data_IF_846245634527
#
_entry.id   IF_846245634527
#
_cell.length_a   1.000
_cell.length_b   1.000
_cell.length_c   1.000
_cell.angle_alpha   90.00
_cell.angle_beta   90.00
_cell.angle_gamma   90.00
#
_symmetry.space_group_name_H-M   'P 1'
#
loop_
_entity.id
_entity.type
_entity.pdbx_description
1 polymer ?
#
# COMPACT_ATOMS: atom_id res chain seq x y z
N UNK A 1 -9.14 -3.64 -22.59
CA UNK A 1 -9.49 -2.42 -22.89
C UNK A 1 -9.57 -1.34 -21.82
N UNK A 2 -8.96 -0.25 -21.98
CA UNK A 2 -9.84 0.55 -20.97
C UNK A 2 -10.13 2.16 -21.61
N UNK A 3 -10.30 2.92 -20.51
CA UNK A 3 -10.94 4.33 -20.99
C UNK A 3 -10.10 4.92 -21.46
N UNK A 4 -9.39 5.74 -22.53
CA UNK A 4 -8.56 6.71 -22.82
C UNK A 4 -8.04 8.05 -22.28
N UNK A 5 -6.95 8.06 -21.45
CA UNK A 5 -7.00 9.43 -20.77
C UNK A 5 -6.96 10.86 -21.69
N UNK A 6 -6.72 10.63 -22.69
CA UNK A 6 -6.71 11.85 -23.37
C UNK A 6 -7.88 12.35 -23.77
N UNK A 7 -8.92 11.68 -24.24
CA UNK A 7 -10.41 12.03 -24.38
C UNK A 7 -11.41 11.01 -23.63
N UNK A 8 -12.65 12.20 -23.60
CA UNK A 8 -13.71 11.19 -22.47
C UNK A 8 -14.26 10.21 -23.87
N UNK A 9 -14.28 9.08 -23.69
CA UNK A 9 -14.87 7.85 -24.22
C UNK A 9 -16.34 7.27 -23.38
N UNK A 10 -17.43 7.45 -23.95
CA UNK A 10 -18.48 6.43 -23.45
C UNK A 10 -17.72 4.37 -23.30
N UNK A 11 -16.87 4.16 -23.95
CA UNK A 11 -16.90 2.79 -24.37
C UNK A 11 -15.15 2.72 -23.92
N UNK A 12 -14.30 1.64 -23.85
CA UNK A 12 -13.03 1.53 -23.42
C UNK A 12 -12.26 1.63 -24.60
N UNK A 13 -11.45 2.49 -25.21
CA UNK A 13 -11.33 2.88 -26.51
C UNK A 13 -9.54 2.45 -26.38
N UNK A 14 -8.89 2.43 -25.13
CA UNK A 14 -7.23 2.41 -25.11
C UNK A 14 -7.25 0.92 -24.87
N UNK A 15 -6.04 0.44 -25.81
CA UNK A 15 -5.24 -0.73 -25.49
C UNK A 15 -3.69 -0.64 -25.05
N UNK A 16 -3.43 -1.35 -24.27
CA UNK A 16 -2.26 -1.48 -23.55
C UNK A 16 -1.70 -2.65 -23.39
N UNK A 17 -0.20 -3.52 -23.93
CA UNK A 17 0.09 -4.46 -23.97
C UNK A 17 1.54 -4.21 -24.12
N UNK A 18 2.13 -5.53 -23.22
CA UNK A 18 3.60 -5.60 -23.53
C UNK A 18 4.11 -6.63 -24.70
N UNK A 19 5.10 -6.29 -25.40
CA UNK A 19 5.43 -7.00 -26.24
C UNK A 19 6.58 -7.98 -25.82
N UNK A 20 6.77 -8.74 -27.16
CA UNK A 20 7.61 -9.85 -26.63
C UNK A 20 9.19 -9.69 -26.07
N UNK A 21 9.60 -8.44 -26.77
CA UNK A 21 10.92 -7.70 -26.43
C UNK A 21 10.85 -6.67 -25.36
N UNK A 22 9.54 -6.80 -24.69
CA UNK A 22 9.69 -6.00 -23.40
C UNK A 22 9.21 -4.77 -23.12
N UNK A 23 8.74 -3.94 -24.39
CA UNK A 23 8.35 -2.71 -24.94
C UNK A 23 6.86 -2.65 -24.37
N UNK A 24 6.23 -1.86 -23.79
CA UNK A 24 4.93 -1.22 -23.72
C UNK A 24 4.53 -0.56 -24.94
N UNK A 25 3.17 -0.99 -25.59
CA UNK A 25 2.38 -0.39 -26.55
C UNK A 25 1.29 -0.02 -26.42
N UNK A 26 0.98 0.75 -26.69
CA UNK A 26 -0.24 1.68 -26.22
C UNK A 26 -0.87 2.09 -27.80
N UNK A 27 -2.02 1.75 -27.63
CA UNK A 27 -3.13 2.19 -29.14
C UNK A 27 -4.27 2.38 -28.18
N UNK A 28 -5.17 4.20 -29.29
CA UNK A 28 -6.10 4.59 -28.79
C UNK A 28 -6.82 4.35 -30.07
N UNK A 29 -7.72 3.52 -30.24
CA UNK A 29 -8.58 3.05 -31.38
C UNK A 29 -10.09 4.26 -31.74
N UNK A 30 -10.07 4.99 -30.55
CA UNK A 30 -10.31 6.54 -31.00
C UNK A 30 -9.67 7.76 -31.87
N UNK A 31 -8.63 7.39 -31.49
CA UNK A 31 -8.01 8.54 -32.79
C UNK A 31 -6.88 9.16 -31.94
N UNK A 32 -6.97 9.19 -30.93
CA UNK A 32 -5.41 9.59 -29.78
C UNK A 32 -4.65 9.07 -30.18
N UNK A 33 -3.05 10.26 -30.37
CA UNK A 33 -1.87 10.12 -30.27
C UNK A 33 -1.36 9.31 -29.11
N UNK A 34 -0.07 8.62 -29.49
CA UNK A 34 0.88 8.13 -28.19
C UNK A 34 0.68 9.12 -27.31
N UNK A 35 1.52 10.68 -27.84
CA UNK A 35 1.75 11.62 -27.46
C UNK A 35 0.53 12.03 -26.37
N UNK A 36 -0.41 12.10 -26.85
CA UNK A 36 -1.66 13.05 -25.93
C UNK A 36 -2.16 11.32 -24.93
N UNK A 37 -1.77 10.35 -25.41
CA UNK A 37 -2.07 9.82 -24.14
C UNK A 37 -0.83 9.73 -23.03
N UNK A 38 0.42 10.10 -23.69
CA UNK A 38 1.66 9.52 -22.65
C UNK A 38 1.59 11.20 -21.43
N UNK A 39 1.30 12.12 -22.40
CA UNK A 39 0.67 13.24 -21.83
C UNK A 39 0.08 13.54 -20.58
N UNK A 40 -1.64 13.08 -21.35
CA UNK A 40 -2.32 12.79 -20.34
C UNK A 40 -1.75 11.90 -18.60
N UNK A 41 -0.96 10.95 -18.94
CA UNK A 41 -0.89 10.13 -17.84
C UNK A 41 0.29 10.65 -17.68
N UNK A 42 1.09 11.97 -17.93
CA UNK A 42 2.21 12.11 -17.13
C UNK A 42 3.47 11.49 -17.25
N UNK A 43 3.56 10.69 -18.41
CA UNK A 43 4.28 9.84 -18.70
C UNK A 43 4.94 10.41 -19.86
N UNK A 44 6.14 9.84 -20.47
CA UNK A 44 7.16 10.23 -21.64
C UNK A 44 7.64 8.65 -22.02
N UNK A 45 7.90 8.65 -23.61
CA UNK A 45 8.36 7.64 -24.42
C UNK A 45 9.64 6.90 -23.85
N UNK A 46 9.97 7.64 -22.66
CA UNK A 46 11.01 6.11 -22.37
C UNK A 46 10.65 4.98 -21.29
N UNK A 47 9.09 5.33 -20.74
CA UNK A 47 8.59 5.39 -19.81
C UNK A 47 7.71 3.57 -20.95
N UNK A 48 7.93 3.88 -22.25
CA UNK A 48 7.29 2.49 -23.09
C UNK A 48 8.34 2.02 -23.47
N UNK A 49 9.40 2.42 -23.39
CA UNK A 49 10.96 1.14 -23.94
C UNK A 49 11.47 0.91 -22.98
N UNK A 50 11.92 1.75 -21.77
CA UNK A 50 12.86 1.25 -20.65
C UNK A 50 11.68 0.76 -19.47
N UNK A 51 12.18 -0.12 -19.15
CA UNK A 51 11.51 -0.71 -17.44
C UNK A 51 12.35 0.07 -16.69
N UNK A 52 11.84 0.44 -15.97
CA UNK A 52 12.55 1.86 -14.66
C UNK A 52 12.92 0.51 -14.00
N UNK A 53 14.60 0.64 -14.06
CA UNK A 53 14.67 0.20 -12.95
C UNK A 53 14.68 0.76 -11.15
N UNK A 54 13.17 0.62 -11.16
CA UNK A 54 12.54 0.82 -9.61
C UNK A 54 12.73 -0.52 -9.22
N UNK A 55 13.71 -0.80 -8.97
CA UNK A 55 13.82 -1.71 -7.19
C UNK A 55 13.48 -1.09 -6.29
N UNK A 56 12.66 -2.14 -5.23
CA UNK A 56 11.72 -1.52 -4.51
C UNK A 56 12.02 -0.20 -3.19
N UNK A 57 13.78 -0.45 -2.87
CA UNK A 57 14.56 0.49 -2.91
C UNK A 57 14.01 1.59 -3.12
N UNK A 58 14.60 1.95 -4.88
CA UNK A 58 14.84 2.91 -5.00
C UNK A 58 13.36 3.28 -5.30
N UNK A 59 11.91 2.67 -5.26
CA UNK A 59 10.60 3.36 -5.42
C UNK A 59 10.50 3.92 -3.84
N UNK A 60 10.95 3.13 -3.09
CA UNK A 60 10.23 3.49 -1.51
C UNK A 60 11.21 5.24 -1.64
N UNK A 61 12.26 4.74 -1.50
CA UNK A 61 13.32 6.25 -1.56
C UNK A 61 12.57 7.40 -1.90
N UNK A 62 12.22 7.25 -3.59
CA UNK A 62 11.99 8.44 -4.75
C UNK A 62 10.57 8.80 -4.17
N UNK A 63 9.68 7.73 -3.63
CA UNK A 63 8.51 7.92 -3.22
C UNK A 63 7.84 8.18 -1.96
N UNK A 64 8.90 7.76 -0.86
CA UNK A 64 8.81 8.01 0.66
C UNK A 64 9.05 9.14 1.00
N UNK A 65 10.16 9.73 0.37
CA UNK A 65 10.85 11.30 0.70
C UNK A 65 9.67 12.28 0.85
N UNK A 66 8.95 12.22 0.42
CA UNK A 66 8.07 13.57 0.43
C UNK A 66 7.70 14.15 1.61
N UNK A 67 8.98 14.84 2.11
CA UNK A 67 8.91 15.63 3.79
C UNK A 67 7.82 16.66 4.10
N UNK A 68 7.21 16.18 5.32
CA UNK A 68 6.25 17.40 5.38
C UNK A 68 6.30 17.94 6.51
N UNK A 69 5.79 19.59 5.48
CA UNK A 69 5.47 20.93 6.83
C UNK A 69 5.53 20.35 8.08
N UNK A 70 5.84 20.31 9.08
CA UNK A 70 4.80 20.07 10.60
C UNK A 70 3.94 21.58 10.44
N UNK A 71 2.64 22.23 10.96
CA UNK A 71 1.73 22.53 10.98
C UNK A 71 1.62 22.79 12.77
N UNK A 72 1.10 23.79 12.99
CA UNK A 72 0.64 24.10 14.81
C UNK A 72 -0.83 23.61 14.69
N UNK A 73 -1.18 22.42 16.04
CA UNK A 73 -2.18 22.09 16.35
C UNK A 73 -3.68 23.00 16.47
N UNK A 74 -4.34 22.67 15.91
CA UNK A 74 -6.10 23.39 15.75
C UNK A 74 -6.58 23.77 17.00
N UNK A 75 -6.82 24.51 17.72
CA UNK A 75 -7.64 24.57 18.48
C UNK A 75 -9.47 24.43 18.26
N UNK A 76 -9.30 22.62 19.29
CA UNK A 76 -10.76 21.89 18.94
C UNK A 76 -11.17 21.77 20.11
N UNK A 77 -12.63 21.86 19.39
CA UNK A 77 -13.70 21.53 20.49
C UNK A 77 -14.10 20.14 20.38
N UNK A 78 -13.51 19.22 20.66
CA UNK A 78 -13.84 17.88 20.75
C UNK A 78 -12.20 16.68 21.28
N UNK A 79 -12.57 16.89 22.60
CA UNK A 79 -11.13 16.23 23.18
C UNK A 79 -9.85 16.67 23.30
N UNK A 80 -9.23 16.73 24.48
CA UNK A 80 -7.75 17.58 24.39
C UNK A 80 -7.10 16.24 23.92
N UNK A 81 -6.46 16.83 22.54
CA UNK A 81 -5.19 16.24 21.43
C UNK A 81 -4.23 15.08 22.31
N UNK A 82 -4.01 13.87 21.88
CA UNK A 82 -3.34 12.96 22.78
C UNK A 82 -1.98 13.58 23.21
N UNK A 83 -1.43 14.53 22.58
CA UNK A 83 0.32 15.28 22.97
C UNK A 83 -0.61 15.74 24.19
N UNK A 84 -1.15 16.41 24.28
CA UNK A 84 -1.82 17.65 25.63
C UNK A 84 -2.34 15.68 27.05
N UNK A 85 -2.27 15.16 26.47
CA UNK A 85 -2.91 14.04 27.33
C UNK A 85 -1.02 13.51 27.56
N UNK A 86 -0.12 13.87 27.78
CA UNK A 86 1.32 13.57 27.69
C UNK A 86 1.39 12.42 26.61
N UNK A 87 0.64 12.04 25.90
CA UNK A 87 1.11 10.74 25.00
C UNK A 87 2.19 11.13 24.02
N UNK A 88 3.08 9.70 23.56
CA UNK A 88 3.98 9.75 22.25
C UNK A 88 3.77 9.97 21.61
N UNK A 89 3.91 10.52 19.92
CA UNK A 89 3.25 10.01 18.94
C UNK A 89 4.60 8.73 18.28
N UNK A 90 4.36 7.47 17.98
CA UNK A 90 5.16 6.50 17.48
C UNK A 90 5.29 6.58 15.72
N UNK A 91 4.25 6.52 15.40
CA UNK A 91 3.98 6.24 13.43
C UNK A 91 3.19 7.14 13.09
N UNK A 92 3.19 7.72 11.75
CA UNK A 92 2.51 8.00 10.69
C UNK A 92 2.38 7.62 9.70
N UNK A 93 1.31 6.96 9.20
CA UNK A 93 0.94 6.30 7.96
C UNK A 93 0.21 6.84 6.85
N UNK A 94 0.71 7.30 5.50
CA UNK A 94 -0.35 7.79 4.54
C UNK A 94 -1.09 6.60 4.31
N UNK A 95 -2.25 7.43 3.59
CA UNK A 95 -3.20 6.38 2.63
C UNK A 95 -3.46 7.42 1.46
N UNK A 96 -3.98 6.85 0.72
CA UNK A 96 -4.53 7.78 -0.84
C UNK A 96 -3.90 9.02 -0.94
N UNK A 97 -2.21 8.72 -1.26
CA UNK A 97 -1.48 9.80 -1.56
C UNK A 97 -1.16 11.03 -0.80
N UNK A 98 -1.49 10.91 0.71
CA UNK A 98 -1.82 11.46 1.43
C UNK A 98 -2.83 12.31 1.90
N UNK A 99 -3.91 11.82 1.32
CA UNK A 99 -4.93 12.13 1.54
C UNK A 99 -5.56 12.35 3.00
N UNK A 100 -5.11 11.12 3.48
CA UNK A 100 -5.13 10.71 4.70
C UNK A 100 -4.04 10.34 6.09
N UNK A 101 -4.31 10.60 7.08
CA UNK A 101 -3.11 10.01 7.81
C UNK A 101 -3.64 9.12 8.96
N UNK A 102 -3.01 8.47 9.27
CA UNK A 102 -2.95 7.35 10.71
C UNK A 102 -1.88 7.68 11.46
N UNK A 103 -2.53 8.39 12.43
CA UNK A 103 -1.60 8.78 13.76
C UNK A 103 -1.36 7.87 14.60
N UNK A 104 -0.46 7.10 14.98
CA UNK A 104 -0.10 6.05 16.06
C UNK A 104 -0.04 6.56 17.74
N UNK A 105 0.07 6.92 18.78
CA UNK A 105 0.05 7.15 19.72
C UNK A 105 0.09 6.19 20.74
N UNK A 106 1.20 6.71 21.82
CA UNK A 106 0.97 5.69 23.20
C UNK A 106 1.50 6.47 24.39
N UNK A 107 0.33 6.31 25.69
CA UNK A 107 0.47 7.14 26.56
C UNK A 107 1.75 6.50 27.37
N UNK A 108 2.33 7.03 28.12
CA UNK A 108 3.33 6.61 29.24
C UNK A 108 2.85 5.35 29.79
N UNK A 109 1.55 4.70 29.96
CA UNK A 109 1.00 3.67 30.58
C UNK A 109 1.11 2.80 29.68
N UNK A 110 1.35 2.98 28.47
CA UNK A 110 1.82 2.05 27.24
C UNK A 110 0.12 1.85 26.32
N UNK A 111 -1.11 2.32 26.62
CA UNK A 111 -2.06 2.34 26.19
C UNK A 111 -1.96 2.96 24.50
N UNK A 112 -2.70 2.90 23.78
CA UNK A 112 -2.45 2.73 22.45
C UNK A 112 -3.85 3.27 22.22
N UNK A 113 -3.42 4.65 21.28
CA UNK A 113 -4.55 5.72 20.18
C UNK A 113 -4.33 5.51 18.97
N UNK A 114 -5.49 5.76 18.03
CA UNK A 114 -5.22 5.29 17.00
C UNK A 114 -6.33 6.98 16.21
N UNK A 115 -5.48 7.66 16.13
CA UNK A 115 -6.35 9.10 15.22
C UNK A 115 -6.02 8.72 13.66
N UNK A 116 -7.31 9.39 13.32
CA UNK A 116 -6.65 9.56 11.69
C UNK A 116 -6.90 10.80 11.35
N UNK A 117 -6.38 11.61 10.45
CA UNK A 117 -6.58 12.85 9.96
C UNK A 117 -6.85 13.04 8.26
N UNK A 118 -7.60 13.98 7.65
CA UNK A 118 -7.96 14.17 6.59
C UNK A 118 -7.38 15.60 5.68
N UNK A 119 -6.56 15.11 4.76
CA UNK A 119 -6.03 16.12 4.61
C UNK A 119 -7.39 17.51 3.62
N UNK A 120 -7.49 18.85 4.24
CA UNK A 120 -7.99 19.59 3.23
C UNK A 120 -7.61 20.88 2.66
N UNK A 121 -7.23 20.87 1.97
CA UNK A 121 -6.16 21.85 0.86
C UNK A 121 -5.14 21.67 1.44
N UNK A 122 -4.39 22.05 2.27
CA UNK A 122 -3.07 22.30 2.71
C UNK A 122 -2.89 22.06 4.04
N UNK A 123 -4.37 21.61 4.73
CA UNK A 123 -4.07 21.59 6.25
C UNK A 123 -4.44 19.97 6.51
N UNK A 124 -4.50 19.61 8.11
CA UNK A 124 -5.13 18.18 7.84
C UNK A 124 -5.95 18.29 9.47
N UNK A 125 -7.33 18.26 8.80
CA UNK A 125 -8.08 17.68 9.76
C UNK A 125 -8.91 16.77 10.65
N UNK A 126 -8.82 16.34 12.19
CA UNK A 126 -9.20 15.18 12.36
C UNK A 126 -10.23 14.36 11.96
N UNK A 127 -10.45 13.29 11.80
CA UNK A 127 -11.75 12.48 11.41
C UNK A 127 -11.27 11.89 10.15
N UNK A 128 -12.04 11.10 9.60
CA UNK A 128 -12.27 10.65 8.32
C UNK A 128 -13.67 11.51 7.42
N UNK A 129 -14.25 12.00 8.06
CA UNK A 129 -15.32 12.65 7.99
C UNK A 129 -16.45 11.72 6.94
N UNK A 130 -16.57 10.88 7.25
CA UNK A 130 -17.54 10.05 7.44
C UNK A 130 -17.24 8.76 6.39
N UNK A 131 -16.13 8.58 6.19
CA UNK A 131 -15.51 7.98 5.11
C UNK A 131 -15.03 7.06 5.59
N UNK A 132 -15.57 5.43 5.85
CA UNK A 132 -15.42 4.32 6.73
C UNK A 132 -13.63 3.94 6.17
N UNK A 133 -13.14 3.03 7.12
CA UNK A 133 -11.60 2.25 6.61
C UNK A 133 -12.18 1.67 5.84
N UNK A 134 -12.91 0.58 5.29
CA UNK A 134 -13.29 -0.19 4.25
C UNK A 134 -13.12 0.85 2.69
N UNK A 135 -13.03 2.25 2.82
CA UNK A 135 -13.47 2.44 1.90
C UNK A 135 -11.82 3.20 0.96
N UNK A 136 -11.18 3.31 2.16
CA UNK A 136 -9.48 3.44 2.12
C UNK A 136 -8.78 2.05 0.96
N UNK A 137 -7.88 2.66 -0.05
CA UNK A 137 -7.18 2.16 -0.49
C UNK A 137 -6.21 1.18 0.44
N UNK A 138 -5.13 0.09 0.20
CA UNK A 138 -4.65 -0.48 0.65
C UNK A 138 -3.59 0.44 1.01
N UNK A 139 -2.40 0.08 2.27
CA UNK A 139 -1.81 0.78 2.75
C UNK A 139 -0.23 0.65 1.53
N UNK A 140 0.24 1.91 0.81
CA UNK A 140 1.31 1.23 -0.14
C UNK A 140 0.37 0.98 -1.40
N UNK A 141 -0.99 1.30 -1.80
CA UNK A 141 -1.53 0.44 -2.68
C UNK A 141 -1.18 0.40 -4.19
N UNK A 142 -0.50 1.76 -4.62
CA UNK A 142 0.00 2.11 -5.60
C UNK A 142 1.71 1.20 -6.04
N UNK A 143 2.47 1.27 -5.14
CA UNK A 143 3.76 0.76 -5.33
C UNK A 143 3.43 -0.77 -5.73
N UNK A 144 2.39 -1.33 -4.77
CA UNK A 144 1.82 -3.03 -4.40
C UNK A 144 1.74 -3.13 -6.28
N UNK A 145 0.37 -2.42 -6.68
CA UNK A 145 -0.14 -2.64 -8.21
C UNK A 145 1.39 -2.05 -9.35
N UNK A 146 2.27 -1.22 -8.88
CA UNK A 146 3.80 -1.78 -9.55
C UNK A 146 4.52 -2.90 -9.50
N UNK A 147 4.53 -3.34 -8.65
CA UNK A 147 4.93 -4.68 -7.99
C UNK A 147 4.43 -5.53 -8.64
N UNK A 148 3.16 -6.05 -8.46
CA UNK A 148 1.92 -6.71 -9.36
C UNK A 148 2.12 -6.99 -10.88
N UNK A 149 2.27 -5.40 -11.26
CA UNK A 149 2.54 -5.24 -12.87
C UNK A 149 4.18 -5.66 -13.61
N UNK A 150 4.93 -5.83 -12.62
CA UNK A 150 6.49 -6.25 -12.40
C UNK A 150 6.51 -7.41 -12.32
N UNK A 151 5.54 -8.16 -12.02
CA UNK A 151 5.65 -9.47 -11.42
C UNK A 151 6.43 -10.00 -9.98
N UNK A 152 6.77 -8.73 -9.13
CA UNK A 152 7.64 -8.99 -8.38
C UNK A 152 6.52 -9.34 -7.34
N UNK A 153 6.91 -10.48 -6.63
CA UNK A 153 6.55 -10.42 -5.00
C UNK A 153 5.79 -9.85 -4.00
N UNK A 154 4.69 -10.07 -3.60
CA UNK A 154 4.11 -9.06 -2.55
C UNK A 154 3.86 -9.35 -1.19
N UNK A 155 4.41 -8.70 -0.75
CA UNK A 155 4.17 -9.27 1.10
C UNK A 155 3.23 -8.94 1.78
N UNK A 156 2.01 -9.45 2.28
CA UNK A 156 0.99 -8.69 2.72
C UNK A 156 1.03 -9.37 4.31
N UNK A 157 0.67 -7.86 4.91
CA UNK A 157 1.12 -8.14 6.68
C UNK A 157 -0.34 -7.25 7.60
N UNK A 158 -0.13 -7.66 8.40
CA UNK A 158 -1.49 -7.06 9.58
C UNK A 158 -1.01 -5.56 9.93
N UNK A 159 -0.08 -5.21 9.86
CA UNK A 159 0.71 -3.63 9.75
C UNK A 159 1.31 -2.82 9.44
N UNK A 160 1.07 -1.70 9.35
CA UNK A 160 1.45 -0.53 8.34
C UNK A 160 2.92 -0.26 8.68
N UNK A 161 3.62 -0.35 10.06
CA UNK A 161 4.20 -0.62 10.50
C UNK A 161 5.48 -1.23 10.07
N UNK A 162 4.76 -2.63 10.02
CA UNK A 162 5.45 -4.09 9.22
C UNK A 162 5.72 -3.80 7.95
N UNK A 163 4.65 -3.00 6.99
CA UNK A 163 4.61 -2.89 5.64
C UNK A 163 6.30 -2.05 5.74
N UNK A 164 6.33 -0.48 6.11
CA UNK A 164 7.26 0.57 6.12
C UNK A 164 8.94 -0.49 6.56
N UNK A 165 8.51 -1.14 7.58
CA UNK A 165 9.97 -1.86 7.93
C UNK A 165 10.65 -2.79 6.68
N UNK A 166 9.53 -3.50 5.98
CA UNK A 166 9.72 -4.36 5.17
C UNK A 166 10.27 -3.38 3.42
N UNK A 167 9.76 -2.57 3.42
CA UNK A 167 9.98 -1.52 2.27
C UNK A 167 10.70 -0.94 2.02
N UNK A 168 11.78 -0.39 3.34
CA UNK A 168 12.80 0.01 3.83
C UNK A 168 13.65 -1.04 3.70
N UNK A 169 13.96 -2.26 3.77
CA UNK A 169 14.77 -3.75 3.62
C UNK A 169 14.18 -3.55 2.26
N UNK A 170 13.46 -3.07 1.70
CA UNK A 170 13.41 -3.28 -0.16
C UNK A 170 13.05 -4.34 -0.68
N UNK A 171 11.48 -4.17 -0.31
CA UNK A 171 10.63 -5.41 -0.51
C UNK A 171 9.17 -4.65 -0.82
N UNK A 172 8.88 -4.89 -2.06
CA UNK A 172 6.97 -4.65 -1.77
C UNK A 172 6.29 -5.23 -0.56
N UNK A 173 5.43 -4.69 0.37
CA UNK A 173 4.86 -4.95 0.99
C UNK A 173 3.08 -3.90 1.51
N UNK A 174 2.40 -4.44 1.93
CA UNK A 174 0.95 -4.16 1.86
C UNK A 174 0.52 -4.51 3.40
N UNK A 175 -0.76 -3.81 3.82
CA UNK A 175 -1.83 -4.25 4.65
C UNK A 175 -3.03 -3.07 4.26
N UNK A 176 -4.38 -3.14 5.01
CA UNK A 176 -5.40 -2.62 4.85
C UNK A 176 -5.49 -1.61 6.34
N UNK A 177 -6.12 -1.01 6.24
CA UNK A 177 -6.74 0.25 7.32
C UNK A 177 -7.47 -0.63 7.91
N UNK A 178 -7.33 -0.93 9.61
CA UNK A 178 -8.77 -1.42 10.59
C UNK A 178 -8.01 -2.98 11.25
N UNK A 179 -6.71 -3.46 11.13
CA UNK A 179 -6.08 -4.48 11.87
C UNK A 179 -6.63 -5.51 11.76
N UNK A 180 -6.71 -6.75 12.20
CA UNK A 180 -6.81 -8.01 12.34
C UNK A 180 -8.59 -8.25 12.11
N UNK A 181 -8.94 -7.07 12.79
CA UNK A 181 -10.65 -7.60 13.05
C UNK A 181 -11.47 -7.28 11.56
N UNK A 182 -10.33 -6.58 10.86
CA UNK A 182 -11.65 -5.89 9.75
C UNK A 182 -10.26 -5.57 8.41
N UNK A 183 -10.08 -6.95 7.78
CA UNK A 183 -9.31 -7.13 6.58
C UNK A 183 -10.18 -6.73 4.97
N UNK A 184 -9.72 -5.87 4.32
CA UNK A 184 -10.57 -5.41 3.26
C UNK A 184 -10.41 -6.41 2.61
N UNK A 185 -10.82 -7.68 2.30
CA UNK A 185 -10.43 -8.55 1.38
C UNK A 185 -11.11 -8.22 0.04
N UNK A 186 -12.01 -7.56 -0.29
CA UNK A 186 -12.37 -7.28 -1.62
C UNK A 186 -11.66 -6.29 -2.67
N UNK A 187 -11.00 -5.63 -1.50
CA UNK A 187 -9.31 -4.88 -2.00
C UNK A 187 -8.26 -5.50 -2.18
N UNK A 188 -8.21 -6.62 -1.21
CA UNK A 188 -6.85 -7.22 -1.31
C UNK A 188 -6.66 -8.18 -2.67
N UNK A 189 -8.30 -8.34 -3.29
CA UNK A 189 -8.18 -9.46 -3.80
C UNK A 189 -8.09 -8.61 -5.23
N UNK A 190 -8.48 -7.47 -5.40
CA UNK A 190 -8.99 -6.45 -6.69
C UNK A 190 -7.14 -5.66 -7.14
N UNK A 191 -6.92 -5.93 -5.70
CA UNK A 191 -5.40 -5.26 -5.77
C UNK A 191 -4.25 -6.42 -6.66
N UNK A 192 -4.39 -8.00 -5.70
CA UNK A 192 -3.33 -8.92 -5.89
C UNK A 192 -3.85 -9.83 -6.76
N UNK A 193 -4.90 -9.85 -7.58
CA UNK A 193 -4.99 -10.57 -8.34
C UNK A 193 -3.71 -11.22 -9.46
N UNK A 194 -3.58 -12.35 -9.77
CA UNK A 194 -2.37 -12.69 -10.33
C UNK A 194 -1.20 -12.38 -9.91
N UNK A 195 -0.84 -11.98 -8.26
CA UNK A 195 0.66 -11.60 -8.12
C UNK A 195 0.94 -12.80 -7.48
N UNK A 196 2.46 -12.83 -6.96
CA UNK A 196 3.09 -14.05 -6.66
C UNK A 196 2.93 -13.23 -4.69
N UNK A 197 2.15 -13.29 -4.02
CA UNK A 197 2.28 -13.60 -2.55
C UNK A 197 2.77 -14.15 -1.58
N UNK A 198 3.68 -13.03 -0.59
CA UNK A 198 4.13 -13.79 0.87
C UNK A 198 2.69 -13.25 1.77
N UNK A 199 2.52 -14.24 2.81
CA UNK A 199 1.49 -13.75 3.88
C UNK A 199 2.17 -14.17 4.94
N UNK A 200 2.43 -13.03 6.03
CA UNK A 200 3.18 -13.13 7.41
C UNK A 200 2.10 -12.04 8.29
N UNK A 201 1.44 -13.50 8.83
CA UNK A 201 0.58 -12.92 10.19
C UNK A 201 1.43 -12.43 11.28
N UNK A 202 0.47 -11.84 12.58
CA UNK A 202 1.24 -11.57 13.45
C UNK A 202 0.85 -13.04 14.28
N UNK A 203 2.32 -13.53 15.15
CA UNK A 203 1.38 -15.28 15.67
C UNK A 203 0.65 -14.93 17.10
N UNK A 204 0.05 -14.31 16.76
CA UNK A 204 -1.60 -14.63 18.34
C UNK A 204 -2.73 -14.98 17.50
N UNK A 205 -3.67 -15.80 18.28
CA UNK A 205 -5.28 -16.02 18.34
C UNK A 205 -5.61 -15.04 17.07
N UNK A 206 -5.73 -13.74 17.53
CA UNK A 206 -6.59 -12.54 16.15
C UNK A 206 -5.95 -12.56 14.77
N UNK A 207 -4.37 -12.45 14.65
CA UNK A 207 -3.36 -12.43 13.65
C UNK A 207 -3.86 -13.59 12.65
N UNK A 208 -3.68 -15.07 13.55
CA UNK A 208 -3.76 -16.08 12.69
C UNK A 208 -4.97 -16.49 12.03
N UNK A 209 -5.97 -15.82 12.79
CA UNK A 209 -7.52 -15.44 12.39
C UNK A 209 -7.83 -15.26 11.37
N UNK A 210 -7.29 -13.83 11.62
CA UNK A 210 -7.13 -12.77 9.95
C UNK A 210 -6.37 -13.13 8.98
N UNK A 211 -5.44 -13.99 9.48
CA UNK A 211 -4.76 -15.07 7.91
C UNK A 211 -5.07 -15.50 7.30
N UNK A 212 -5.94 -17.06 8.19
CA UNK A 212 -7.15 -18.03 7.37
C UNK A 212 -7.94 -16.93 6.71
N UNK A 213 -8.44 -15.84 6.88
CA UNK A 213 -9.70 -15.14 5.86
C UNK A 213 -8.95 -14.62 4.89
N UNK A 214 -7.78 -13.72 4.63
CA UNK A 214 -6.97 -13.47 3.70
C UNK A 214 -6.84 -14.58 3.02
N UNK A 215 -6.01 -15.33 3.69
CA UNK A 215 -5.70 -16.67 2.93
C UNK A 215 -6.73 -17.54 2.04
N UNK A 216 -8.21 -17.57 2.54
CA UNK A 216 -8.89 -18.18 1.81
C UNK A 216 -9.80 -17.15 0.56
N UNK A 217 -9.58 -15.84 0.79
CA UNK A 217 -9.72 -14.83 -0.28
C UNK A 217 -8.70 -14.78 -1.26
N UNK A 218 -7.29 -14.88 -1.53
CA UNK A 218 -6.77 -14.62 -1.97
C UNK A 218 -6.13 -16.30 -2.84
N UNK A 219 -5.75 -17.10 -2.29
CA UNK A 219 -5.62 -18.58 -2.63
C UNK A 219 -6.24 -18.72 -4.19
N UNK A 220 -7.52 -18.10 -4.37
CA UNK A 220 -8.14 -18.31 -6.31
C UNK A 220 -7.91 -17.17 -6.99
N UNK A 221 -7.38 -15.89 -6.70
CA UNK A 221 -6.67 -15.13 -7.64
C UNK A 221 -5.49 -14.66 -7.67
N UNK A 222 -4.17 -15.26 -6.70
CA UNK A 222 -2.87 -15.51 -6.91
C UNK A 222 -2.33 -16.15 -7.75
N UNK A 223 -1.35 -15.92 -8.10
CA UNK A 223 -0.55 -16.67 -8.86
C UNK A 223 0.45 -17.68 -8.30
N UNK A 224 0.78 -17.22 -6.81
CA UNK A 224 0.85 -17.81 -5.83
C UNK A 224 1.47 -17.33 -4.72
N UNK A 225 0.78 -18.05 -3.46
CA UNK A 225 0.15 -18.00 -2.43
C UNK A 225 1.16 -18.59 -1.41
N UNK A 226 2.16 -17.71 -0.61
CA UNK A 226 3.06 -18.64 0.25
C UNK A 226 3.04 -17.80 1.84
N UNK A 227 2.48 -18.66 2.96
CA UNK A 227 2.60 -18.65 4.58
C UNK A 227 3.91 -18.48 4.75
N UNK A 228 4.28 -17.64 5.77
CA UNK A 228 5.29 -17.50 6.69
C UNK A 228 4.76 -17.10 7.75
N UNK A 229 4.84 -18.07 8.44
CA UNK A 229 4.18 -17.72 10.21
C UNK A 229 5.56 -17.21 11.14
N UNK A 230 5.82 -16.13 11.75
CA UNK A 230 7.28 -16.04 12.60
C UNK A 230 6.99 -17.34 13.63
N UNK A 231 8.18 -17.03 14.44
CA UNK A 231 7.80 -17.67 16.26
C UNK A 231 6.60 -17.29 16.87
N UNK A 232 5.43 -17.78 18.14
CA UNK A 232 5.03 -17.47 18.91
C UNK A 232 4.85 -16.09 19.76
N UNK A 233 4.12 -15.04 18.97
CA UNK A 233 4.18 -14.01 19.82
C UNK A 233 4.77 -13.00 19.05
N UNK A 234 5.74 -13.43 17.74
CA UNK A 234 6.50 -12.35 16.89
C UNK A 234 5.93 -12.06 16.08
N UNK A 235 6.08 -11.20 15.17
CA UNK A 235 5.05 -10.33 14.37
C UNK A 235 6.40 -9.97 12.68
N UNK A 236 6.02 -9.41 11.91
CA UNK A 236 6.86 -9.95 10.28
C UNK A 236 7.69 -8.86 10.10
N UNK A 237 8.52 -8.12 11.30
CA UNK A 237 9.51 -7.03 11.95
C UNK A 237 10.25 -7.87 12.45
N UNK A 238 9.78 -8.64 13.48
CA UNK A 238 10.75 -9.73 13.89
C UNK A 238 11.26 -10.89 13.27
N UNK A 239 10.50 -11.30 12.65
CA UNK A 239 10.81 -12.37 11.13
C UNK A 239 12.18 -11.60 10.35
N UNK A 240 11.78 -10.19 9.76
CA UNK A 240 12.54 -9.38 8.88
C UNK A 240 14.06 -9.07 9.93
N UNK A 241 13.87 -9.03 11.24
CA UNK A 241 15.02 -8.77 12.19
C UNK A 241 15.97 -10.18 11.99
N UNK A 242 15.16 -11.25 12.38
CA UNK A 242 15.92 -12.47 12.57
C UNK A 242 16.71 -13.09 11.14
N UNK A 243 15.86 -12.66 10.32
CA UNK A 243 16.17 -13.48 8.45
C UNK A 243 16.49 -13.18 7.46
N UNK A 244 16.24 -11.69 7.62
CA UNK A 244 16.10 -10.64 6.96
C UNK A 244 14.66 -10.25 5.41
N UNK A 245 14.89 -10.04 4.57
CA UNK A 245 14.33 -10.24 3.22
C UNK A 245 14.67 -11.99 2.76
N UNK A 246 15.29 -12.29 2.23
CA UNK A 246 15.26 -13.59 2.25
C UNK A 246 14.70 -14.79 2.85
N UNK A 247 14.56 -14.45 4.16
CA UNK A 247 13.55 -15.03 5.11
C UNK A 247 11.84 -15.17 4.90
N UNK A 248 11.58 -14.07 4.58
CA UNK A 248 10.58 -13.77 4.49
C UNK A 248 9.70 -14.03 3.14
N UNK A 249 11.12 -13.69 1.88
CA UNK A 249 10.78 -14.44 0.53
C UNK A 249 11.10 -15.87 0.33
N UNK A 250 11.39 -16.63 1.53
CA UNK A 250 12.18 -18.22 0.99
C UNK A 250 11.00 -19.20 0.86
N UNK A 251 9.41 -19.04 1.37
CA UNK A 251 8.17 -19.63 0.74
C UNK A 251 8.54 -19.56 -0.87
N UNK A 252 8.70 -18.63 -1.08
CA UNK A 252 7.74 -18.82 -3.01
C UNK A 252 8.63 -18.70 -3.67
N UNK A 253 9.81 -19.67 -3.79
CA UNK A 253 10.39 -20.21 -4.75
C UNK A 253 9.87 -21.33 -5.90
#
# INVERSE_FOLDING_TARGET
MRQCPAHADSAPSLHVTVADDGRVLVHCFAGCTVEEVLAALHCSWKHLHDRPWLTPQIHHATWGRSAWPTFPALDARAGAHPAARGMRLVSVHRYGDGRWLLERWRSPGGAKDLRWTTRRGRTYLPGMFGVPTSALPLYREREVRMAVGAGEPVIVVESESSVDAICRAGTYATTWAGGAASPNLDRLVAVLRGADVVLVPDHDEPGLACARRVWAALRPVTRSLVGVTPEPGQDARDLLAARGVAGLLGGAR
#
